data_IF_648867383976
#
_entry.id   IF_648867383976
#
_cell.length_a   1.000
_cell.length_b   1.000
_cell.length_c   1.000
_cell.angle_alpha   90.00
_cell.angle_beta   90.00
_cell.angle_gamma   90.00
#
_symmetry.space_group_name_H-M   'P 1'
#
loop_
_entity.id
_entity.type
_entity.pdbx_description
1 polymer ?
#
# COMPACT_ATOMS: atom_id res chain seq x y z
N UNK A 1 9.44 20.65 -5.30
CA UNK A 1 9.12 19.30 -4.71
C UNK A 1 8.04 18.70 -4.22
N UNK A 2 7.59 17.85 -5.35
CA UNK A 2 6.40 16.84 -5.45
C UNK A 2 6.56 16.10 -4.04
N UNK A 3 5.34 16.52 -3.27
CA UNK A 3 4.69 16.19 -1.99
C UNK A 3 4.75 14.19 -2.12
N UNK A 4 5.55 14.04 -1.38
CA UNK A 4 5.73 12.43 -1.24
C UNK A 4 4.57 11.63 -0.78
N UNK A 5 3.21 11.92 -0.94
CA UNK A 5 2.29 11.71 0.07
C UNK A 5 1.36 10.80 -1.45
N UNK A 6 0.86 9.70 -0.21
CA UNK A 6 -0.51 9.07 -1.25
C UNK A 6 -1.32 9.59 -1.63
N UNK A 7 -1.80 10.59 -1.83
CA UNK A 7 -2.69 11.72 -2.67
C UNK A 7 -2.04 11.75 -4.17
N UNK A 8 -0.67 12.87 -3.67
CA UNK A 8 0.10 12.71 -5.21
C UNK A 8 0.46 11.71 -6.07
N UNK A 9 0.39 10.20 -5.81
CA UNK A 9 0.38 9.47 -6.43
C UNK A 9 -0.74 8.64 -6.87
N UNK A 10 -1.91 9.10 -5.97
CA UNK A 10 -3.11 8.69 -6.74
C UNK A 10 -3.35 9.51 -7.96
N UNK A 11 -3.37 10.93 -7.95
CA UNK A 11 -3.31 11.81 -8.82
C UNK A 11 -2.54 11.88 -10.17
N UNK A 12 -1.32 11.22 -9.92
CA UNK A 12 -0.46 11.51 -10.77
C UNK A 12 0.12 10.58 -12.10
N UNK A 13 -0.59 9.21 -10.62
CA UNK A 13 -0.43 7.85 -11.81
C UNK A 13 -1.66 6.82 -12.15
N UNK A 14 -2.87 7.85 -12.64
CA UNK A 14 -3.71 6.93 -13.05
C UNK A 14 -4.42 5.86 -12.25
N UNK A 15 -4.43 5.96 -10.72
CA UNK A 15 -5.28 5.32 -9.96
C UNK A 15 -6.38 5.09 -10.10
N UNK A 16 -7.63 4.54 -10.74
CA UNK A 16 -8.40 4.94 -10.79
C UNK A 16 -9.33 3.72 -10.40
N UNK A 17 -9.10 3.43 -8.81
CA UNK A 17 -10.08 2.75 -8.28
C UNK A 17 -9.42 2.85 -6.25
N UNK A 18 -9.94 2.97 -5.69
CA UNK A 18 -9.61 3.57 -4.50
C UNK A 18 -10.74 3.84 -3.21
N UNK A 19 -11.05 3.60 -2.56
CA UNK A 19 -11.59 3.77 -0.95
C UNK A 19 -11.13 4.77 -0.03
N UNK A 20 -11.77 5.49 0.40
CA UNK A 20 -11.54 6.49 1.82
C UNK A 20 -11.86 5.23 2.79
N UNK A 21 -10.65 5.27 4.00
CA UNK A 21 -11.40 4.64 5.42
C UNK A 21 -11.79 5.63 6.11
N UNK A 22 -12.27 6.77 5.91
CA UNK A 22 -13.02 7.63 6.73
C UNK A 22 -13.89 7.02 7.58
N UNK A 23 -14.96 6.45 7.00
CA UNK A 23 -15.77 5.21 7.47
C UNK A 23 -15.37 4.66 8.96
N UNK A 24 -14.04 4.01 8.61
CA UNK A 24 -13.36 3.21 9.28
C UNK A 24 -12.73 3.92 10.87
N UNK A 25 -12.84 5.94 10.92
CA UNK A 25 -12.25 7.09 11.07
C UNK A 25 -10.81 6.91 11.09
N UNK A 26 -10.33 6.84 9.88
CA UNK A 26 -8.82 6.39 9.43
C UNK A 26 -8.85 7.50 8.22
N UNK A 27 -7.61 8.33 8.29
CA UNK A 27 -7.27 9.59 7.61
C UNK A 27 -6.23 8.29 6.50
N UNK A 28 -7.37 7.96 5.07
CA UNK A 28 -6.35 7.62 4.14
C UNK A 28 -7.48 6.86 3.17
N UNK A 29 -6.73 6.11 2.28
CA UNK A 29 -7.14 5.24 1.52
C UNK A 29 -6.83 3.56 1.22
N UNK A 30 -7.78 2.76 0.67
CA UNK A 30 -7.51 1.23 0.65
C UNK A 30 -7.46 1.43 -0.94
N UNK A 31 -6.62 0.23 -1.32
CA UNK A 31 -6.82 0.16 -2.64
C UNK A 31 -7.19 -1.15 -3.34
N UNK A 32 -7.23 -1.86 -4.39
CA UNK A 32 -7.89 -2.78 -5.24
C UNK A 32 -6.50 -3.39 -5.16
N UNK A 33 -6.17 -4.84 -5.15
CA UNK A 33 -4.79 -5.79 -5.83
C UNK A 33 -4.25 -4.91 -6.66
N UNK A 34 -4.82 -4.98 -7.88
CA UNK A 34 -4.29 -4.35 -8.95
C UNK A 34 -3.72 -2.68 -8.91
N UNK A 35 -4.93 -1.73 -8.33
CA UNK A 35 -4.09 -0.47 -8.06
C UNK A 35 -3.36 -0.41 -6.52
N UNK A 36 -3.06 -1.58 -5.74
CA UNK A 36 -1.96 -1.48 -5.05
C UNK A 36 -0.50 -1.65 -5.67
N UNK A 37 -0.85 -2.95 -6.46
CA UNK A 37 0.28 -2.94 -7.25
C UNK A 37 0.71 -2.15 -8.23
N UNK A 38 0.29 -1.07 -8.62
CA UNK A 38 0.48 0.18 -9.18
C UNK A 38 1.43 1.27 -8.28
N UNK A 39 0.50 1.58 -7.46
CA UNK A 39 1.10 2.42 -6.01
C UNK A 39 2.71 1.85 -6.11
N UNK A 40 3.18 0.36 -5.23
CA UNK A 40 4.02 -0.10 -5.04
C UNK A 40 5.46 0.27 -6.80
N UNK A 41 4.74 -0.07 -7.14
CA UNK A 41 5.56 0.29 -8.94
C UNK A 41 6.29 1.94 -8.45
N UNK A 42 5.00 2.88 -8.77
CA UNK A 42 5.55 4.11 -8.35
C UNK A 42 6.33 4.45 -7.27
N UNK A 43 6.31 3.93 -6.09
CA UNK A 43 6.80 4.35 -5.15
C UNK A 43 8.32 3.82 -5.27
N UNK A 44 8.70 2.34 -5.83
CA UNK A 44 10.02 2.13 -6.49
C UNK A 44 10.46 2.76 -7.22
N UNK A 45 9.64 3.58 -8.31
CA UNK A 45 10.51 4.19 -9.46
C UNK A 45 10.87 5.64 -8.79
N UNK A 46 9.97 6.18 -7.97
CA UNK A 46 9.62 7.73 -6.92
C UNK A 46 11.02 7.57 -5.94
N UNK A 47 11.75 6.54 -5.44
CA UNK A 47 12.56 6.16 -4.32
C UNK A 47 11.86 6.24 -2.82
N UNK A 48 10.59 6.07 -2.88
CA UNK A 48 9.97 6.45 -1.52
C UNK A 48 9.92 4.92 -1.11
N UNK A 49 9.93 4.73 0.00
CA UNK A 49 9.84 3.51 0.87
C UNK A 49 8.91 3.19 1.32
N UNK A 50 8.22 1.83 1.76
CA UNK A 50 6.97 1.69 1.94
C UNK A 50 7.41 0.77 3.45
N UNK A 51 7.19 1.54 4.60
CA UNK A 51 6.79 1.15 5.73
C UNK A 51 6.04 -0.33 5.77
N UNK A 52 4.91 -0.07 5.40
CA UNK A 52 4.10 -1.18 5.41
C UNK A 52 2.43 -0.93 5.18
N UNK A 53 1.42 -1.47 5.56
CA UNK A 53 0.05 -1.47 5.53
C UNK A 53 -1.03 -2.29 6.41
N UNK A 54 -2.06 -2.14 5.90
CA UNK A 54 -3.34 -2.95 6.29
C UNK A 54 -4.02 -3.27 5.29
N UNK A 55 -4.47 -4.57 5.64
CA UNK A 55 -5.72 -5.05 4.87
C UNK A 55 -6.79 -4.78 5.54
N UNK A 56 -8.10 -4.81 4.42
CA UNK A 56 -9.31 -4.88 4.29
C UNK A 56 -10.25 -5.27 4.21
N UNK A 57 -11.38 -5.53 3.78
CA UNK A 57 -12.37 -6.74 3.22
C UNK A 57 -13.38 -5.58 2.72
N UNK A 58 -14.19 -6.09 1.76
CA UNK A 58 -15.11 -5.07 0.74
C UNK A 58 -16.78 -5.87 0.90
N UNK A 59 -17.58 -5.86 1.38
CA UNK A 59 -18.26 -6.51 1.44
C UNK A 59 -19.87 -5.35 1.25
N UNK A 60 -20.25 -6.29 0.44
CA UNK A 60 -21.58 -4.70 -0.28
C UNK A 60 -21.41 -3.55 -0.34
N UNK A 61 -20.25 -2.65 -0.28
CA UNK A 61 -20.01 -1.77 0.10
C UNK A 61 -19.90 -0.85 1.17
N UNK A 62 -19.27 -1.73 1.99
CA UNK A 62 -18.64 -1.54 3.51
C UNK A 62 -17.64 -2.17 3.30
N UNK A 63 -16.08 -1.53 4.28
CA UNK A 63 -15.19 -1.33 4.25
C UNK A 63 -14.93 -2.31 5.29
N UNK A 64 -14.30 -3.29 6.32
CA UNK A 64 -13.90 -3.96 7.49
C UNK A 64 -12.60 -3.83 7.10
N UNK A 65 -12.43 -4.31 8.76
CA UNK A 65 -11.01 -4.22 8.80
C UNK A 65 -10.61 -6.22 9.05
N UNK A 66 -9.43 -6.72 8.61
CA UNK A 66 -8.97 -7.69 8.26
C UNK A 66 -8.09 -8.47 9.68
N UNK A 67 -7.22 -7.34 10.76
CA UNK A 67 -6.51 -7.28 11.23
C UNK A 67 -5.32 -7.98 10.40
N UNK A 68 -5.23 -7.87 9.22
CA UNK A 68 -4.09 -9.07 8.58
C UNK A 68 -3.20 -7.01 8.32
N UNK A 69 -1.94 -7.16 7.59
CA UNK A 69 -0.55 -6.24 7.89
C UNK A 69 0.54 -6.93 7.16
N UNK A 70 1.09 -6.05 6.93
CA UNK A 70 2.74 -5.90 6.56
C UNK A 70 3.52 -4.97 7.30
N UNK A 71 4.44 -5.39 7.37
CA UNK A 71 5.54 -3.87 7.91
C UNK A 71 6.91 -4.42 7.12
N UNK A 72 7.90 -3.31 7.55
CA UNK A 72 9.42 -3.36 6.80
C UNK A 72 9.88 -2.28 8.10
N UNK A 73 11.00 -3.13 8.70
CA UNK A 73 11.74 -2.26 9.29
C UNK A 73 13.31 -1.81 8.51
N UNK A 74 13.56 -0.93 8.07
CA UNK A 74 15.08 -0.49 8.04
C UNK A 74 16.22 -1.24 8.86
N UNK A 75 17.03 -2.03 8.71
CA UNK A 75 17.93 -2.20 9.42
C UNK A 75 19.53 -0.78 8.90
N UNK A 76 19.98 -0.94 10.28
CA UNK A 76 21.10 0.69 10.18
C UNK A 76 22.01 0.74 9.10
N UNK A 77 22.37 -0.70 8.64
CA UNK A 77 23.67 -0.87 8.15
C UNK A 77 22.89 -1.13 6.42
N UNK A 78 21.72 -0.61 6.18
CA UNK A 78 21.01 -0.62 4.92
C UNK A 78 21.17 0.40 4.26
N UNK A 79 21.56 0.80 2.91
CA UNK A 79 21.51 1.60 2.23
C UNK A 79 20.11 1.96 2.16
N UNK A 80 20.08 3.29 1.43
CA UNK A 80 18.49 4.21 1.38
C UNK A 80 18.50 3.73 -0.02
N UNK A 81 18.64 3.11 -1.30
CA UNK A 81 18.92 2.41 -1.95
C UNK A 81 18.04 0.98 -1.80
N UNK A 82 18.83 0.25 -0.72
CA UNK A 82 18.09 -0.92 -0.74
C UNK A 82 17.03 -0.87 0.03
N UNK A 83 16.64 -0.28 0.87
CA UNK A 83 15.61 0.12 1.94
C UNK A 83 14.44 0.31 0.78
N UNK A 84 14.44 1.27 -0.23
CA UNK A 84 13.63 1.44 -1.17
C UNK A 84 13.30 0.15 -2.19
N UNK A 85 14.12 -0.53 -2.21
CA UNK A 85 14.10 -1.96 -3.27
C UNK A 85 13.10 -3.15 -2.18
N UNK A 86 13.75 -3.18 -1.10
CA UNK A 86 13.38 -4.25 -0.28
C UNK A 86 11.91 -4.14 0.29
N UNK A 87 11.70 -2.85 0.92
CA UNK A 87 10.15 -2.39 1.38
C UNK A 87 9.48 -2.31 -0.28
N UNK A 88 9.69 -2.10 -1.21
CA UNK A 88 8.70 -2.14 -1.65
C UNK A 88 8.48 -3.74 -2.61
N UNK A 89 9.63 -4.61 -2.29
CA UNK A 89 9.73 -5.81 -2.86
C UNK A 89 8.58 -6.57 -1.72
N UNK A 90 8.89 -6.27 -0.49
CA UNK A 90 8.28 -6.76 0.50
C UNK A 90 6.85 -6.57 0.16
N UNK A 91 6.35 -5.63 0.03
CA UNK A 91 4.97 -5.21 -0.35
C UNK A 91 4.23 -5.71 -1.19
N UNK A 92 5.08 -5.81 -2.28
CA UNK A 92 4.46 -6.81 -3.68
C UNK A 92 4.26 -8.18 -3.23
N UNK A 93 5.34 -8.89 -2.44
CA UNK A 93 5.21 -10.08 -2.14
C UNK A 93 3.90 -10.27 -1.18
N UNK A 94 4.09 -9.23 -0.43
CA UNK A 94 2.66 -9.49 0.81
C UNK A 94 1.69 -9.85 0.03
N UNK A 95 1.13 -8.41 -0.96
CA UNK A 95 -0.07 -8.33 -1.70
C UNK A 95 0.06 -9.65 -2.84
N UNK A 96 0.56 -10.26 -3.34
CA UNK A 96 0.86 -11.40 -4.59
C UNK A 96 0.15 -12.35 -3.66
N UNK A 97 0.93 -12.50 -2.32
CA UNK A 97 0.54 -13.58 -1.41
C UNK A 97 -0.66 -13.82 -1.21
N UNK A 98 -1.27 -12.73 -0.19
CA UNK A 98 -2.65 -12.61 0.13
C UNK A 98 -3.62 -13.08 -0.72
N UNK A 99 -3.43 -12.34 -2.06
CA UNK A 99 -4.46 -13.03 -3.29
C UNK A 99 -4.63 -14.01 -3.50
N UNK A 100 -3.65 -14.98 -3.52
CA UNK A 100 -3.57 -16.48 -3.93
C UNK A 100 -4.27 -17.38 -2.93
N UNK A 101 -4.42 -16.71 -1.56
CA UNK A 101 -5.39 -17.69 -0.70
C UNK A 101 -6.57 -17.02 -0.01
N UNK A 102 -7.08 -15.79 -0.73
CA UNK A 102 -8.39 -15.38 -0.25
C UNK A 102 -8.87 -14.80 -1.60
N UNK A 103 -10.79 -15.52 -1.08
CA UNK A 103 -12.11 -15.51 -2.50
C UNK A 103 -12.13 -13.99 -1.59
N UNK A 104 -12.02 -12.93 -0.88
CA UNK A 104 -12.69 -11.81 -0.83
C UNK A 104 -12.06 -11.21 -1.71
N UNK A 105 -12.14 -9.37 -1.98
CA UNK A 105 -12.18 -8.79 -2.22
C UNK A 105 -11.43 -7.99 -1.74
N UNK A 106 -10.08 -7.96 -1.20
CA UNK A 106 -8.96 -7.80 -0.27
C UNK A 106 -8.61 -5.89 -1.02
N UNK A 107 -9.05 -4.77 -0.01
CA UNK A 107 -8.08 -3.87 -0.24
C UNK A 107 -6.81 -3.57 0.28
N UNK A 108 -5.87 -3.03 0.04
CA UNK A 108 -4.69 -2.44 0.68
C UNK A 108 -4.38 -1.34 0.97
N UNK A 109 -3.89 -0.41 2.21
CA UNK A 109 -3.79 0.80 2.77
C UNK A 109 -1.95 0.36 2.68
N UNK A 110 -1.54 1.70 2.65
CA UNK A 110 -0.18 1.98 2.71
C UNK A 110 0.40 2.98 3.57
N UNK A 111 1.41 2.92 5.02
CA UNK A 111 2.40 3.88 4.94
C UNK A 111 3.50 3.74 4.33
N UNK A 112 3.87 5.22 3.96
CA UNK A 112 5.24 5.80 3.10
C UNK A 112 5.89 6.09 3.89
N UNK A 113 7.35 5.93 3.99
CA UNK A 113 8.43 7.21 4.77
C UNK A 113 8.20 8.44 4.21
N UNK A 114 8.45 9.44 4.91
CA UNK A 114 7.74 10.81 4.98
C UNK A 114 9.46 11.63 4.72
#
# INVERSE_FOLDING_TARGET
MKRNDIISIIQDNNISEYYSLMDLGIEGYAFPCQEALKIVQTCKLLAIPILGGDVYSMNDSTIESTSDNWYYNRTPDESYYDYVQNSCNKSESYIRTFINHFCDKPLFSFVLEA
#
